data_IF_569594806210
#
_entry.id   IF_569594806210
#
_cell.length_a   1.000
_cell.length_b   1.000
_cell.length_c   1.000
_cell.angle_alpha   90.00
_cell.angle_beta   90.00
_cell.angle_gamma   90.00
#
_symmetry.space_group_name_H-M   'P 1'
#
loop_
_entity.id
_entity.type
_entity.pdbx_description
1 polymer ?
#
# COMPACT_ATOMS: atom_id res chain seq x y z
N UNK A 1 -19.67 2.79 15.27
CA UNK A 1 -19.78 3.15 13.64
C UNK A 1 -18.68 3.61 13.49
N UNK A 2 -17.28 3.07 13.01
CA UNK A 2 -16.16 3.33 12.43
C UNK A 2 -16.16 4.69 11.73
N UNK A 3 -15.02 5.72 11.57
CA UNK A 3 -14.79 6.44 10.53
C UNK A 3 -13.59 6.83 10.18
N UNK A 4 -13.72 5.95 8.88
CA UNK A 4 -12.42 5.48 7.70
C UNK A 4 -11.66 6.94 7.66
N UNK A 5 -11.88 8.28 8.13
CA UNK A 5 -11.19 9.16 7.83
C UNK A 5 -10.75 9.27 8.59
N UNK A 6 -11.21 9.24 9.98
CA UNK A 6 -10.32 9.45 11.05
C UNK A 6 -9.31 8.63 11.70
N UNK A 7 -9.72 7.10 11.49
CA UNK A 7 -9.11 5.84 12.06
C UNK A 7 -7.75 6.28 10.81
N UNK A 8 -7.71 6.38 9.21
CA UNK A 8 -6.83 6.76 8.71
C UNK A 8 -5.97 8.02 9.10
N UNK A 9 -6.40 9.25 9.31
CA UNK A 9 -5.41 10.32 9.93
C UNK A 9 -5.12 10.13 11.29
N UNK A 10 -5.05 9.07 12.27
CA UNK A 10 -4.61 8.33 13.31
C UNK A 10 -3.75 7.53 12.87
N UNK A 11 -3.84 6.99 11.90
CA UNK A 11 -2.76 5.99 11.35
C UNK A 11 -1.56 6.76 10.44
N UNK A 12 -1.94 6.95 9.64
CA UNK A 12 -1.00 7.80 8.90
C UNK A 12 -0.57 8.93 9.64
N UNK A 13 -1.39 9.51 10.67
CA UNK A 13 -0.12 10.66 11.62
C UNK A 13 -0.69 12.27 10.87
N UNK A 14 -1.90 12.28 10.62
CA UNK A 14 -2.07 13.62 9.68
C UNK A 14 -2.79 14.29 10.70
N UNK A 15 -2.07 15.73 10.62
CA UNK A 15 -2.90 17.09 11.91
C UNK A 15 -4.30 17.05 10.93
N UNK A 16 -4.43 17.12 9.52
CA UNK A 16 -5.78 16.93 9.19
C UNK A 16 -6.10 16.33 7.64
N UNK A 17 -7.55 15.77 8.07
CA UNK A 17 -7.83 14.81 7.33
C UNK A 17 -7.75 15.61 5.64
N UNK A 18 -7.74 16.92 5.48
CA UNK A 18 -7.22 17.32 3.65
C UNK A 18 -6.01 17.06 3.72
N UNK A 19 -5.18 16.61 3.99
CA UNK A 19 -3.68 16.21 3.55
C UNK A 19 -3.47 14.91 3.72
N UNK A 20 -4.63 13.57 3.51
CA UNK A 20 -5.03 12.69 2.92
C UNK A 20 -4.53 12.14 1.48
N UNK A 21 -5.16 12.94 0.99
CA UNK A 21 -4.65 13.30 -0.47
C UNK A 21 -3.16 13.21 -0.97
N UNK A 22 -2.57 14.14 -0.11
CA UNK A 22 -0.92 14.25 0.03
C UNK A 22 -0.67 12.56 0.28
N UNK A 23 -0.70 11.80 1.49
CA UNK A 23 -0.70 11.02 1.70
C UNK A 23 -0.91 9.33 1.32
N UNK A 24 -1.19 9.63 -0.15
CA UNK A 24 -2.09 8.44 -0.92
C UNK A 24 -0.89 6.79 -0.91
N UNK A 25 0.21 6.96 -0.58
CA UNK A 25 1.07 5.94 -0.45
C UNK A 25 1.30 5.47 1.33
N UNK A 26 1.14 6.20 2.48
CA UNK A 26 1.35 5.68 3.24
C UNK A 26 -0.62 5.46 3.92
N UNK A 27 -1.64 6.02 3.41
CA UNK A 27 -3.03 5.46 3.17
C UNK A 27 -3.21 4.18 3.06
N UNK A 28 -2.89 4.05 1.64
CA UNK A 28 -2.88 2.54 0.87
C UNK A 28 -2.42 1.63 1.79
N UNK A 29 -0.96 1.16 1.98
CA UNK A 29 -0.58 0.73 3.20
C UNK A 29 -1.30 0.55 4.58
N UNK A 30 -1.91 1.04 4.98
CA UNK A 30 -2.92 1.27 6.14
C UNK A 30 -4.29 0.97 5.30
N UNK A 31 -4.88 1.04 4.60
CA UNK A 31 -5.62 0.43 4.34
C UNK A 31 -5.79 -0.96 3.57
N UNK A 32 -4.08 -1.49 3.35
CA UNK A 32 -4.29 -2.77 3.24
C UNK A 32 -4.00 -3.81 4.97
N UNK A 33 -3.76 -3.17 5.62
CA UNK A 33 -3.70 -3.50 7.09
C UNK A 33 -5.20 -3.36 7.62
N UNK A 34 -6.46 -2.44 7.79
CA UNK A 34 -7.32 -2.49 8.35
C UNK A 34 -8.12 -3.19 8.00
N UNK A 35 -9.50 -3.93 8.94
CA UNK A 35 -10.46 -4.16 8.06
C UNK A 35 -11.31 -3.74 7.36
N UNK A 36 -11.64 -3.32 6.59
CA UNK A 36 -12.13 -2.87 5.87
C UNK A 36 -13.92 -3.26 5.80
N UNK A 37 -13.71 -4.64 6.62
CA UNK A 37 -15.05 -4.98 6.29
C UNK A 37 -15.84 -4.37 8.11
N UNK A 38 -15.34 -3.33 8.75
CA UNK A 38 -16.19 -2.83 10.19
C UNK A 38 -16.50 -0.97 9.50
N UNK A 39 -16.41 -0.85 8.44
CA UNK A 39 -16.67 0.27 7.61
C UNK A 39 -17.92 0.36 6.71
N UNK A 40 -19.13 1.26 6.56
CA UNK A 40 -19.95 1.53 5.67
C UNK A 40 -19.28 1.17 4.31
N UNK A 41 -20.33 0.84 3.36
CA UNK A 41 -19.36 0.43 1.80
C UNK A 41 -19.62 2.40 1.23
N UNK A 42 -20.68 3.19 1.76
CA UNK A 42 -20.89 4.56 1.48
C UNK A 42 -19.69 5.50 1.62
N UNK A 43 -19.29 4.96 2.91
CA UNK A 43 -18.41 5.59 3.45
C UNK A 43 -16.67 5.63 2.79
N UNK A 44 -16.61 4.15 2.34
CA UNK A 44 -15.79 3.92 1.97
C UNK A 44 -15.57 4.05 0.77
N UNK A 45 -16.62 4.40 0.08
CA UNK A 45 -16.41 4.77 -1.32
C UNK A 45 -16.34 6.42 -1.34
N UNK A 46 -16.84 7.24 -0.54
CA UNK A 46 -16.54 8.72 -0.88
C UNK A 46 -15.15 9.21 -0.03
N UNK A 47 -14.47 8.22 0.62
CA UNK A 47 -13.40 7.85 1.02
C UNK A 47 -12.49 7.76 -0.24
N UNK A 48 -12.57 7.01 -1.03
CA UNK A 48 -11.80 6.42 -1.99
C UNK A 48 -11.80 7.44 -3.04
N UNK A 49 -12.79 8.18 -3.63
CA UNK A 49 -13.03 9.39 -4.24
C UNK A 49 -12.20 10.56 -3.76
N UNK A 50 -12.50 10.33 -2.33
CA UNK A 50 -11.54 11.67 -1.79
C UNK A 50 -10.24 11.86 -2.38
N UNK A 51 -9.58 10.68 -1.60
CA UNK A 51 -8.21 10.42 -1.62
C UNK A 51 -7.85 9.93 -2.79
N UNK A 52 -8.06 8.95 -3.24
CA UNK A 52 -7.75 8.06 -4.88
C UNK A 52 -8.17 8.77 -5.89
N UNK A 53 -9.30 9.44 -6.12
CA UNK A 53 -9.95 9.48 -7.24
C UNK A 53 -10.83 8.85 -7.96
N UNK A 54 -11.06 7.86 -7.13
CA UNK A 54 -11.67 6.05 -7.85
C UNK A 54 -12.13 5.84 -7.09
N UNK A 55 -13.33 4.74 -7.82
CA UNK A 55 -14.25 4.34 -6.78
C UNK A 55 -13.71 3.07 -5.75
N UNK A 56 -14.43 2.81 -4.58
CA UNK A 56 -14.05 1.98 -3.65
C UNK A 56 -13.53 0.54 -4.85
N UNK A 57 -14.50 0.04 -5.20
CA UNK A 57 -14.39 -0.77 -6.45
C UNK A 57 -13.39 -1.12 -7.36
N UNK A 58 -13.14 -0.52 -7.83
CA UNK A 58 -11.59 -0.23 -8.50
C UNK A 58 -10.64 -0.72 -7.71
N UNK A 59 -10.44 0.38 -6.49
CA UNK A 59 -9.57 0.51 -5.42
C UNK A 59 -9.22 -1.18 -5.26
N UNK A 60 -10.37 -1.80 -4.37
CA UNK A 60 -10.79 -3.25 -3.95
C UNK A 60 -10.23 -4.49 -5.22
N UNK A 61 -10.06 -4.18 -6.58
CA UNK A 61 -9.79 -5.00 -7.46
C UNK A 61 -8.04 -4.70 -7.39
N UNK A 62 -7.41 -3.47 -7.26
CA UNK A 62 -6.51 -3.45 -7.28
C UNK A 62 -5.59 -3.99 -5.97
N UNK A 63 -6.27 -4.33 -4.60
CA UNK A 63 -6.08 -4.55 -4.00
C UNK A 63 -5.94 -6.02 -3.82
N UNK A 64 -6.81 -6.73 -4.57
CA UNK A 64 -7.13 -8.26 -5.04
C UNK A 64 -5.79 -8.95 -5.73
N UNK A 65 -5.65 -7.87 -7.19
CA UNK A 65 -4.94 -7.83 -7.92
C UNK A 65 -3.09 -8.02 -7.57
N UNK A 66 -3.09 -7.47 -6.05
CA UNK A 66 -1.81 -7.09 -6.07
C UNK A 66 -1.50 -8.64 -5.21
N UNK A 67 -2.97 -8.59 -3.76
CA UNK A 67 -2.34 -10.23 -2.73
C UNK A 67 -2.09 -10.97 -4.22
N UNK A 68 -3.19 -11.38 -5.19
CA UNK A 68 -2.67 -12.17 -5.74
C UNK A 68 -1.27 -12.60 -6.62
N UNK A 69 -0.31 -11.53 -6.87
CA UNK A 69 0.85 -11.41 -7.44
C UNK A 69 1.96 -11.40 -5.79
N UNK A 70 1.43 -10.77 -4.90
CA UNK A 70 2.33 -11.21 -4.04
C UNK A 70 2.55 -12.65 -3.43
N UNK A 71 1.73 -13.65 -2.94
CA UNK A 71 1.17 -14.86 -2.98
C UNK A 71 1.60 -15.67 -3.86
N UNK A 72 1.49 -15.46 -5.56
CA UNK A 72 2.44 -16.26 -6.65
C UNK A 72 3.55 -15.61 -6.98
N UNK A 73 4.19 -15.27 -6.12
CA UNK A 73 5.93 -14.24 -5.84
C UNK A 73 5.87 -15.87 -4.66
N UNK A 74 5.57 -15.67 -3.69
CA UNK A 74 5.76 -16.25 -2.18
C UNK A 74 5.75 -17.87 -3.20
N UNK A 75 4.92 -17.94 -4.16
CA UNK A 75 4.87 -19.62 -4.40
C UNK A 75 5.79 -19.81 -5.44
N UNK A 76 5.98 -19.15 -6.26
CA UNK A 76 7.15 -19.12 -7.07
C UNK A 76 8.70 -18.70 -6.49
N UNK A 77 9.18 -18.55 -5.45
CA UNK A 77 10.24 -18.60 -5.09
C UNK A 77 10.82 -17.39 -5.35
N UNK A 78 10.32 -16.56 -5.84
CA UNK A 78 11.47 -15.71 -7.09
C UNK A 78 11.80 -14.35 -6.29
N UNK A 79 11.45 -13.99 -4.82
CA UNK A 79 11.91 -13.17 -3.80
C UNK A 79 13.40 -13.02 -3.54
N UNK A 80 14.12 -14.44 -3.68
CA UNK A 80 15.73 -14.55 -3.37
C UNK A 80 16.28 -13.79 -4.67
N UNK A 81 15.97 -13.91 -6.02
CA UNK A 81 16.48 -13.11 -7.05
C UNK A 81 16.86 -11.41 -7.36
N UNK A 82 16.27 -10.89 -6.37
CA UNK A 82 16.18 -9.33 -6.46
C UNK A 82 17.05 -9.21 -5.05
N UNK A 83 17.21 -9.29 -4.07
CA UNK A 83 18.13 -9.79 -2.96
C UNK A 83 19.49 -9.70 -3.52
N UNK A 84 19.59 -11.37 -4.30
CA UNK A 84 20.64 -11.94 -4.27
C UNK A 84 21.21 -11.17 -5.75
N UNK A 85 20.93 -10.13 -6.61
CA UNK A 85 21.07 -9.31 -7.54
C UNK A 85 21.59 -7.79 -7.07
N UNK A 86 20.97 -7.69 -5.85
CA UNK A 86 21.50 -6.29 -4.85
C UNK A 86 22.75 -6.81 -4.45
N UNK A 87 22.95 -7.84 -3.65
CA UNK A 87 24.27 -8.14 -3.23
C UNK A 87 25.29 -8.62 -4.45
N UNK A 88 25.10 -8.87 -5.25
CA UNK A 88 25.84 -8.84 -6.53
C UNK A 88 26.47 -8.07 -7.10
N UNK A 89 25.46 -7.00 -7.13
CA UNK A 89 26.02 -5.09 -7.08
C UNK A 89 26.87 -4.84 -6.48
N UNK A 90 26.73 -5.17 -4.75
CA UNK A 90 27.36 -4.54 -3.89
C UNK A 90 28.86 -5.05 -4.10
N UNK A 91 29.07 -6.21 -4.52
CA UNK A 91 30.41 -7.08 -4.66
C UNK A 91 31.03 -6.56 -5.91
N UNK A 92 30.58 -5.78 -6.97
CA UNK A 92 31.52 -5.58 -7.87
C UNK A 92 32.13 -3.86 -8.09
N UNK A 93 31.39 -3.22 -7.06
CA UNK A 93 31.85 -1.82 -6.94
C UNK A 93 32.84 -1.64 -6.14
N UNK A 94 33.59 -2.52 -5.20
CA UNK A 94 34.39 -2.48 -4.69
C UNK A 94 35.73 -3.01 -4.82
N UNK A 95 35.90 -3.35 -6.08
CA UNK A 95 37.23 -3.56 -6.72
C UNK A 95 37.35 -2.78 -7.88
N UNK A 96 37.88 -1.43 -7.65
CA UNK A 96 38.76 -0.49 -8.57
C UNK A 96 38.90 0.63 -7.32
N UNK A 97 40.29 0.23 -6.33
CA UNK A 97 41.20 0.69 -5.78
C UNK A 97 42.93 0.02 -6.38
N UNK A 98 43.42 1.56 -7.11
CA UNK A 98 45.16 1.46 -7.54
C UNK A 98 45.57 0.58 -7.16
#
# INVERSE_FOLDING_TARGET
MSDIFKDMQANVGCDYISNLPSYKRKVWHEMKRLPLTNYDIKQLEDFSKYVFGMSYQSLKDVMKQQKGREEQCRKQGCWWKREEQLAKKQYHTGSTCR
#
